data_IF_478605657321
#
_entry.id   IF_478605657321
#
_cell.length_a   1.000
_cell.length_b   1.000
_cell.length_c   1.000
_cell.angle_alpha   90.00
_cell.angle_beta   90.00
_cell.angle_gamma   90.00
#
_symmetry.space_group_name_H-M   'P 1'
#
loop_
_entity.id
_entity.type
_entity.pdbx_description
1 polymer ?
#
# COMPACT_ATOMS: atom_id res chain seq x y z
N UNK A 1 -38.06 -21.63 41.87
CA UNK A 1 -37.17 -20.89 41.11
C UNK A 1 -35.77 -21.05 40.83
N UNK A 2 -35.14 -22.40 40.08
CA UNK A 2 -33.84 -22.73 40.49
C UNK A 2 -33.09 -24.01 39.66
N UNK A 3 -34.18 -23.97 38.36
CA UNK A 3 -33.99 -24.40 37.54
C UNK A 3 -33.07 -24.09 35.81
N UNK A 4 -33.26 -22.61 36.24
CA UNK A 4 -33.17 -21.23 34.90
C UNK A 4 -31.66 -21.14 34.57
N UNK A 5 -30.69 -21.07 36.24
CA UNK A 5 -29.77 -20.86 35.94
C UNK A 5 -28.53 -21.46 35.99
N UNK A 6 -29.26 -23.00 36.66
CA UNK A 6 -27.83 -24.14 36.10
C UNK A 6 -27.85 -24.41 34.30
N UNK A 7 -28.87 -24.15 33.93
CA UNK A 7 -28.80 -24.69 32.57
C UNK A 7 -28.25 -22.86 31.71
N UNK A 8 -28.54 -22.05 32.20
CA UNK A 8 -28.09 -20.89 31.79
C UNK A 8 -26.30 -20.92 31.83
N UNK A 9 -25.83 -21.07 33.08
CA UNK A 9 -24.51 -20.82 33.53
C UNK A 9 -23.62 -22.43 32.50
N UNK A 10 -24.58 -23.65 31.97
CA UNK A 10 -23.82 -24.52 31.07
C UNK A 10 -24.03 -23.78 29.71
N UNK A 11 -24.58 -23.41 29.21
CA UNK A 11 -24.92 -22.47 28.05
C UNK A 11 -23.59 -21.21 27.87
N UNK A 12 -23.28 -20.84 28.89
CA UNK A 12 -22.53 -19.58 29.00
C UNK A 12 -21.09 -20.12 28.84
N UNK A 13 -21.33 -21.32 29.75
CA UNK A 13 -19.25 -22.39 29.73
C UNK A 13 -19.28 -22.61 28.37
N UNK A 14 -20.34 -23.77 27.45
CA UNK A 14 -20.62 -23.73 26.32
C UNK A 14 -20.28 -23.06 25.33
N UNK A 15 -20.31 -21.85 25.38
CA UNK A 15 -19.80 -20.19 24.25
C UNK A 15 -18.95 -20.18 24.76
N UNK A 16 -17.90 -19.42 25.80
CA UNK A 16 -17.43 -19.62 26.27
C UNK A 16 -15.92 -20.10 25.77
N UNK A 17 -16.51 -21.57 26.06
CA UNK A 17 -15.13 -23.00 25.62
C UNK A 17 -14.66 -22.86 24.23
N UNK A 18 -16.43 -22.73 23.26
CA UNK A 18 -16.79 -22.33 21.79
C UNK A 18 -15.77 -21.42 21.46
N UNK A 19 -16.07 -20.17 21.93
CA UNK A 19 -15.39 -19.02 21.78
C UNK A 19 -13.42 -18.83 21.90
N UNK A 20 -12.87 -19.58 22.71
CA UNK A 20 -11.60 -19.88 23.27
C UNK A 20 -11.59 -21.13 22.46
N UNK A 21 -12.06 -21.70 21.22
CA UNK A 21 -11.25 -22.90 20.58
C UNK A 21 -11.78 -21.92 19.51
N UNK A 22 -12.20 -21.35 18.70
CA UNK A 22 -12.37 -20.42 17.88
C UNK A 22 -11.44 -19.42 17.69
N UNK A 23 -11.02 -18.70 18.85
CA UNK A 23 -9.69 -17.87 18.94
C UNK A 23 -8.27 -18.63 18.97
N UNK A 24 -8.31 -19.99 19.26
CA UNK A 24 -7.18 -20.74 19.49
C UNK A 24 -6.81 -21.16 17.72
N UNK A 25 -8.29 -21.48 17.48
CA UNK A 25 -8.35 -22.16 16.12
C UNK A 25 -7.96 -20.61 14.65
N UNK A 26 -8.47 -19.22 15.08
CA UNK A 26 -8.08 -18.25 14.19
C UNK A 26 -6.16 -17.48 14.41
N UNK A 27 -5.70 -17.94 15.30
CA UNK A 27 -4.15 -17.68 16.09
C UNK A 27 -3.60 -19.31 14.85
N UNK A 28 -4.34 -20.04 15.12
CA UNK A 28 -3.30 -21.24 14.31
C UNK A 28 -3.15 -20.96 12.88
N UNK A 29 -4.18 -20.74 12.51
CA UNK A 29 -4.66 -20.13 10.98
C UNK A 29 -3.52 -18.92 10.53
N UNK A 30 -3.64 -17.51 11.36
CA UNK A 30 -3.02 -16.66 11.26
C UNK A 30 -1.73 -17.12 11.04
N UNK A 31 -0.98 -17.75 11.90
CA UNK A 31 0.49 -18.59 12.16
C UNK A 31 1.03 -18.87 11.06
N UNK A 32 0.38 -20.24 10.51
CA UNK A 32 0.53 -20.94 9.27
C UNK A 32 0.03 -19.85 8.05
N UNK A 33 -0.73 -19.13 8.14
CA UNK A 33 -0.55 -18.15 6.86
C UNK A 33 0.35 -17.35 6.59
N UNK A 34 1.29 -16.91 8.23
CA UNK A 34 1.97 -15.99 7.83
C UNK A 34 3.38 -17.47 7.88
N UNK A 35 3.33 -18.34 7.74
CA UNK A 35 4.56 -19.18 7.63
C UNK A 35 4.45 -19.81 6.52
N UNK A 36 3.51 -19.94 6.15
CA UNK A 36 3.53 -20.46 3.96
C UNK A 36 3.99 -18.77 3.67
N UNK A 37 3.25 -17.68 3.80
CA UNK A 37 3.87 -16.50 3.15
C UNK A 37 5.50 -16.29 3.29
N UNK A 38 5.63 -16.76 4.21
CA UNK A 38 7.41 -16.79 4.16
C UNK A 38 8.25 -17.89 3.39
N UNK A 39 7.60 -19.24 3.63
CA UNK A 39 7.81 -20.14 2.48
C UNK A 39 7.75 -19.63 1.32
N UNK A 40 6.12 -19.35 0.49
CA UNK A 40 6.28 -18.99 -0.30
C UNK A 40 6.47 -17.41 -1.10
N UNK A 41 6.64 -16.88 -0.44
CA UNK A 41 7.58 -15.55 -0.46
C UNK A 41 8.86 -15.48 -0.92
N UNK A 42 9.67 -16.85 -0.64
CA UNK A 42 10.71 -16.54 -0.96
C UNK A 42 11.28 -17.51 -2.36
N UNK A 43 10.11 -18.58 -2.53
CA UNK A 43 10.09 -19.27 -3.74
C UNK A 43 9.14 -18.80 -4.66
N UNK A 44 9.32 -17.28 -5.25
CA UNK A 44 9.21 -16.38 -6.63
C UNK A 44 7.68 -17.59 -7.43
N UNK A 45 7.47 -18.31 -7.08
CA UNK A 45 6.27 -18.82 -8.18
C UNK A 45 4.73 -19.27 -7.65
N UNK A 46 3.80 -18.85 -8.36
CA UNK A 46 2.55 -19.07 -8.94
C UNK A 46 1.84 -18.35 -7.84
N UNK A 47 1.59 -18.48 -6.47
CA UNK A 47 0.92 -18.32 -5.56
C UNK A 47 0.78 -16.75 -5.54
N UNK A 48 1.90 -16.07 -5.76
CA UNK A 48 2.00 -14.68 -5.75
C UNK A 48 1.11 -13.94 -6.75
N UNK A 49 1.45 -14.74 -8.18
CA UNK A 49 1.03 -14.73 -9.35
C UNK A 49 -0.73 -14.84 -9.43
N UNK A 50 -1.07 -15.88 -8.83
CA UNK A 50 -2.68 -15.75 -8.45
C UNK A 50 -3.19 -14.67 -7.76
N UNK A 51 -2.48 -14.69 -6.33
CA UNK A 51 -3.39 -13.88 -5.27
C UNK A 51 -3.12 -12.21 -5.74
N UNK A 52 -2.15 -12.19 -6.13
CA UNK A 52 -1.80 -11.04 -7.20
C UNK A 52 -2.89 -10.54 -8.42
N UNK A 53 -2.94 -11.21 -9.21
CA UNK A 53 -4.12 -11.73 -10.32
C UNK A 53 -5.54 -11.81 -9.45
N UNK A 54 -5.94 -12.15 -8.36
CA UNK A 54 -6.91 -12.43 -7.62
C UNK A 54 -7.41 -10.58 -7.26
N UNK A 55 -6.63 -10.30 -6.16
CA UNK A 55 -6.63 -8.87 -5.83
C UNK A 55 -6.41 -7.82 -7.12
N UNK A 56 -5.83 -7.98 -8.45
CA UNK A 56 -6.30 -7.05 -9.78
C UNK A 56 -7.86 -7.01 -10.07
N UNK A 57 -8.15 -8.45 -10.06
CA UNK A 57 -9.59 -8.67 -10.75
C UNK A 57 -10.94 -8.28 -9.12
N UNK A 58 -10.42 -7.93 -8.07
CA UNK A 58 -11.04 -7.87 -7.19
C UNK A 58 -11.14 -6.08 -7.01
N UNK A 59 -10.31 -5.71 -7.20
CA UNK A 59 -9.53 -4.48 -7.17
C UNK A 59 -9.32 -3.44 -8.64
N UNK A 60 -10.03 -4.22 -9.34
CA UNK A 60 -10.67 -4.17 -10.81
C UNK A 60 -11.23 -2.40 -10.39
N UNK A 61 -10.94 -1.34 -10.94
CA UNK A 61 -11.93 -0.36 -10.75
C UNK A 61 -12.51 -0.31 -11.67
N UNK A 62 -14.26 -0.62 -12.26
CA UNK A 62 -14.87 -1.28 -13.22
C UNK A 62 -15.83 -0.10 -13.06
N UNK A 63 -15.94 0.81 -12.51
CA UNK A 63 -16.87 1.83 -11.74
C UNK A 63 -16.01 2.79 -11.01
N UNK A 64 -15.69 4.49 -11.88
CA UNK A 64 -15.27 5.55 -11.41
C UNK A 64 -16.50 6.13 -11.28
N UNK A 65 -17.13 7.38 -10.17
CA UNK A 65 -17.87 8.09 -10.04
C UNK A 65 -17.36 8.86 -9.79
N UNK A 66 -17.26 10.49 -11.01
CA UNK A 66 -16.88 11.84 -11.45
C UNK A 66 -18.21 12.34 -10.88
N UNK A 67 -18.05 13.12 -9.82
CA UNK A 67 -19.35 14.45 -9.54
C UNK A 67 -20.51 13.37 -9.94
N UNK A 68 -21.58 13.91 -10.92
CA UNK A 68 -22.75 13.17 -11.23
C UNK A 68 -22.52 12.26 -12.72
N UNK A 69 -21.14 11.96 -13.18
CA UNK A 69 -20.92 11.49 -14.25
C UNK A 69 -20.34 9.88 -13.73
N UNK A 70 -20.85 8.93 -14.21
CA UNK A 70 -20.47 7.64 -13.74
C UNK A 70 -20.04 7.30 -15.46
N UNK A 71 -18.11 6.83 -15.01
CA UNK A 71 -17.38 6.31 -16.00
C UNK A 71 -17.17 4.42 -15.87
N UNK A 72 -18.18 3.70 -16.82
CA UNK A 72 -18.26 2.42 -16.71
C UNK A 72 -16.79 1.99 -17.62
N UNK A 73 -15.94 2.61 -17.96
CA UNK A 73 -15.59 1.19 -19.14
C UNK A 73 -13.76 1.71 -18.55
N UNK A 74 -12.85 1.09 -19.26
CA UNK A 74 -11.35 0.97 -18.59
C UNK A 74 -10.52 2.19 -18.77
N UNK A 75 -11.40 2.76 -20.47
CA UNK A 75 -10.35 3.41 -20.80
C UNK A 75 -10.80 5.02 -20.29
N UNK A 76 -11.67 5.40 -20.29
CA UNK A 76 -12.39 6.25 -19.75
C UNK A 76 -11.74 6.45 -18.58
N UNK A 77 -11.74 5.81 -17.61
CA UNK A 77 -11.64 5.59 -16.20
C UNK A 77 -10.19 5.74 -16.09
N UNK A 78 -9.46 5.05 -17.11
CA UNK A 78 -7.68 5.33 -17.01
C UNK A 78 -7.33 7.13 -17.88
N UNK A 79 -8.07 7.70 -18.72
CA UNK A 79 -7.87 8.77 -19.02
C UNK A 79 -8.11 9.76 -18.36
N UNK A 80 -9.39 9.66 -17.23
CA UNK A 80 -9.87 10.10 -15.94
C UNK A 80 -8.70 10.69 -14.56
N UNK A 81 -8.03 8.97 -14.42
CA UNK A 81 -7.24 8.72 -13.58
C UNK A 81 -5.83 9.73 -13.98
N UNK A 82 -5.41 9.18 -14.98
CA UNK A 82 -3.97 10.15 -15.74
C UNK A 82 -4.25 11.64 -15.42
N UNK A 83 -5.52 12.19 -16.11
CA UNK A 83 -5.83 13.37 -16.41
C UNK A 83 -5.50 14.23 -14.78
N UNK A 84 -6.52 13.64 -14.06
CA UNK A 84 -6.37 13.94 -12.51
C UNK A 84 -5.22 14.43 -11.71
N UNK A 85 -4.14 13.24 -11.94
CA UNK A 85 -3.08 13.27 -11.24
C UNK A 85 -2.08 14.06 -12.20
N UNK A 86 -2.12 14.08 -13.27
CA UNK A 86 -1.26 14.89 -14.00
C UNK A 86 -1.43 16.40 -14.21
N UNK A 87 -2.92 16.19 -13.52
CA UNK A 87 -2.92 18.55 -13.56
C UNK A 87 -2.85 18.05 -11.51
N UNK A 88 -3.38 17.27 -10.50
CA UNK A 88 -2.70 17.42 -9.29
C UNK A 88 -1.00 17.62 -8.96
N UNK A 89 0.13 16.96 -10.24
CA UNK A 89 1.44 17.11 -10.11
C UNK A 89 2.21 18.10 -10.99
N UNK A 90 1.34 18.69 -11.92
CA UNK A 90 1.49 19.75 -12.86
C UNK A 90 0.94 20.70 -11.87
N UNK A 91 0.16 20.92 -11.19
CA UNK A 91 0.24 22.06 -10.18
C UNK A 91 1.50 22.99 -9.75
N UNK A 92 1.66 24.11 -10.20
CA UNK A 92 2.76 24.43 -10.21
C UNK A 92 3.38 24.86 -8.89
N UNK A 93 4.66 24.06 -8.62
CA UNK A 93 5.34 23.78 -7.30
C UNK A 93 5.71 25.35 -6.90
N UNK A 94 5.05 26.07 -5.80
CA UNK A 94 5.64 27.37 -5.56
C UNK A 94 6.41 27.43 -4.69
N UNK A 95 7.64 27.30 -5.70
CA UNK A 95 8.53 27.37 -4.87
C UNK A 95 9.19 28.96 -4.45
N UNK A 96 8.21 29.01 -2.93
CA UNK A 96 8.48 30.42 -1.99
C UNK A 96 10.00 30.41 -1.95
N UNK A 97 10.54 30.85 -2.69
CA UNK A 97 12.33 30.69 -2.13
C UNK A 97 12.10 31.30 -0.60
N UNK A 98 12.28 30.88 -0.03
CA UNK A 98 12.80 30.69 1.40
C UNK A 98 13.53 31.59 1.24
N UNK A 99 13.83 33.46 1.27
CA UNK A 99 14.62 33.99 2.00
C UNK A 99 15.72 33.75 2.54
N UNK A 100 14.99 33.79 3.91
CA UNK A 100 15.84 32.86 5.22
C UNK A 100 16.99 32.03 5.01
N UNK A 101 16.53 31.05 4.36
CA UNK A 101 17.58 29.75 3.90
C UNK A 101 18.74 30.33 3.22
N UNK A 102 18.49 31.16 1.79
CA UNK A 102 19.94 32.02 0.75
C UNK A 102 20.65 32.95 2.09
N UNK A 103 19.85 33.46 3.03
CA UNK A 103 20.73 34.24 3.72
C UNK A 103 21.91 33.64 4.84
N UNK A 104 21.38 32.70 5.02
CA UNK A 104 22.08 32.28 6.65
C UNK A 104 22.91 30.44 5.97
N UNK A 105 22.54 30.22 4.85
CA UNK A 105 23.20 29.05 4.19
C UNK A 105 24.56 29.57 3.20
N UNK A 106 25.80 29.72 3.35
CA UNK A 106 26.85 29.71 2.64
C UNK A 106 26.33 28.59 1.48
N UNK A 107 26.51 29.28 0.07
CA UNK A 107 26.93 28.48 -0.83
C UNK A 107 27.81 27.26 -1.08
N UNK A 108 27.86 26.72 -0.52
CA UNK A 108 28.93 25.77 -0.45
C UNK A 108 29.55 25.03 -1.91
N UNK A 109 28.48 25.04 -2.61
CA UNK A 109 28.83 24.22 -3.90
C UNK A 109 28.88 25.02 -4.75
N UNK A 110 29.95 25.52 -5.49
CA UNK A 110 30.11 26.23 -6.79
C UNK A 110 29.50 25.75 -8.28
N UNK A 111 29.33 26.55 -8.77
CA UNK A 111 28.52 25.99 -10.44
C UNK A 111 30.01 25.47 -11.17
N UNK A 112 31.40 25.75 -10.82
CA UNK A 112 32.39 24.60 -11.12
C UNK A 112 32.13 23.36 -10.45
N UNK A 113 31.59 23.22 -9.44
CA UNK A 113 31.40 21.62 -8.86
C UNK A 113 30.47 21.31 -9.36
N UNK A 114 29.10 22.03 -9.57
CA UNK A 114 28.00 21.53 -10.16
C UNK A 114 28.24 20.89 -11.70
N UNK A 115 28.60 21.45 -12.04
CA UNK A 115 29.07 21.11 -13.53
C UNK A 115 30.28 19.92 -13.76
N UNK A 116 31.49 19.64 -12.73
CA UNK A 116 32.07 18.49 -12.42
C UNK A 116 31.12 17.20 -12.04
N UNK A 117 30.34 17.05 -10.73
CA UNK A 117 29.40 16.59 -10.55
C UNK A 117 28.10 16.07 -11.63
N UNK A 118 28.03 16.85 -12.29
CA UNK A 118 26.46 16.79 -13.81
C UNK A 118 27.75 16.39 -15.28
N UNK A 119 29.11 15.91 -15.19
CA UNK A 119 29.52 15.38 -16.31
C UNK A 119 29.03 13.78 -16.25
N UNK A 120 29.06 13.32 -17.75
CA UNK A 120 29.50 12.24 -17.95
C UNK A 120 30.51 11.17 -17.11
N UNK A 121 30.72 10.30 -17.04
CA UNK A 121 31.49 9.38 -16.40
C UNK A 121 32.17 9.13 -17.62
N UNK A 122 33.84 9.21 -17.90
CA UNK A 122 34.63 8.51 -18.48
C UNK A 122 34.58 6.94 -18.73
N UNK A 123 34.87 6.22 -19.36
CA UNK A 123 35.36 4.80 -19.49
C UNK A 123 36.03 4.17 -18.56
N UNK A 124 36.83 5.03 -18.41
CA UNK A 124 37.76 4.92 -17.26
C UNK A 124 37.82 5.25 -15.99
N UNK A 125 36.70 5.95 -15.52
CA UNK A 125 36.60 6.30 -13.93
C UNK A 125 35.49 5.13 -13.64
N UNK A 126 35.31 4.26 -14.62
CA UNK A 126 34.39 3.31 -14.33
C UNK A 126 34.79 1.62 -14.16
N UNK A 127 35.51 1.99 -12.82
CA UNK A 127 36.21 0.64 -12.10
C UNK A 127 35.24 -0.75 -12.34
#
# INVERSE_FOLDING_TARGET
MFIGDDLTDHEEAAQSNLMQALNIEEAFWKEKARSDWFVLGDRNMGFFHRTTKIRQATNSITILKDGDRLLTTAEEINSHVLFYFTDLFATNNVVTTFQLIQKNIPAMVTEADNRMLCNIPIMEEVK
#
